data_IF_597452551099
#
_entry.id   IF_597452551099
#
_cell.length_a   1.000
_cell.length_b   1.000
_cell.length_c   1.000
_cell.angle_alpha   90.00
_cell.angle_beta   90.00
_cell.angle_gamma   90.00
#
_symmetry.space_group_name_H-M   'P 1'
#
loop_
_entity.id
_entity.type
_entity.pdbx_description
1 polymer ?
#
# COMPACT_ATOMS: atom_id res chain seq x y z
N UNK A 1 46.13 -22.69 -32.11
CA UNK A 1 44.89 -22.10 -33.48
C UNK A 1 43.53 -22.15 -32.52
N UNK A 2 43.04 -22.11 -31.48
CA UNK A 2 41.97 -22.46 -30.95
C UNK A 2 42.10 -21.77 -29.22
N UNK A 3 42.73 -20.79 -29.16
CA UNK A 3 42.95 -19.94 -27.83
C UNK A 3 42.74 -18.34 -28.33
N UNK A 4 42.20 -18.02 -29.77
CA UNK A 4 41.97 -17.00 -30.18
C UNK A 4 40.38 -16.51 -30.62
N UNK A 5 39.69 -17.53 -30.21
CA UNK A 5 38.00 -17.60 -31.02
C UNK A 5 36.78 -17.57 -29.68
N UNK A 6 37.58 -17.39 -28.45
CA UNK A 6 36.84 -17.52 -27.25
C UNK A 6 36.74 -16.19 -26.76
N UNK A 7 37.09 -15.54 -26.58
CA UNK A 7 37.37 -13.60 -26.23
C UNK A 7 36.95 -12.97 -26.84
N UNK A 8 36.25 -13.08 -27.97
CA UNK A 8 35.67 -11.62 -28.77
C UNK A 8 34.28 -11.66 -28.89
N UNK A 9 33.64 -12.79 -28.61
CA UNK A 9 31.95 -12.96 -28.84
C UNK A 9 31.48 -12.22 -27.27
N UNK A 10 31.63 -12.02 -26.49
CA UNK A 10 30.91 -12.07 -25.22
C UNK A 10 30.61 -10.60 -24.92
N UNK A 11 31.88 -9.49 -25.08
CA UNK A 11 31.62 -7.96 -25.06
C UNK A 11 30.66 -7.88 -26.01
N UNK A 12 30.51 -7.74 -26.92
CA UNK A 12 29.89 -7.12 -28.36
C UNK A 12 28.46 -7.90 -27.71
N UNK A 13 28.35 -9.17 -27.31
CA UNK A 13 26.53 -9.48 -27.31
C UNK A 13 25.90 -8.70 -26.28
N UNK A 14 26.83 -8.75 -24.84
CA UNK A 14 26.65 -8.42 -23.84
C UNK A 14 26.11 -6.90 -24.12
N UNK A 15 27.08 -5.84 -24.64
CA UNK A 15 27.00 -4.59 -25.00
C UNK A 15 26.07 -4.24 -25.69
N UNK A 16 24.64 -5.43 -26.40
CA UNK A 16 23.94 -5.45 -27.07
C UNK A 16 22.35 -5.58 -26.91
N UNK A 17 22.45 -6.56 -25.60
CA UNK A 17 21.60 -6.81 -24.66
C UNK A 17 21.10 -5.77 -24.01
N UNK A 18 22.30 -5.51 -23.47
CA UNK A 18 22.02 -4.40 -22.06
C UNK A 18 21.18 -3.44 -22.23
N UNK A 19 21.17 -2.47 -23.52
CA UNK A 19 20.63 -1.54 -23.92
C UNK A 19 18.94 -2.09 -24.06
N UNK A 20 18.71 -3.17 -24.91
CA UNK A 20 17.40 -3.86 -25.12
C UNK A 20 16.95 -3.72 -23.82
N UNK A 21 17.74 -5.00 -22.43
CA UNK A 21 16.99 -4.46 -21.47
C UNK A 21 16.61 -3.37 -20.75
N UNK A 22 17.22 -2.77 -20.79
CA UNK A 22 16.76 -1.66 -19.98
C UNK A 22 15.68 -0.95 -20.90
N UNK A 23 16.10 -0.46 -22.30
CA UNK A 23 14.42 -0.15 -22.58
C UNK A 23 13.73 -0.46 -22.52
N UNK A 24 13.47 -2.05 -22.60
CA UNK A 24 12.36 -2.72 -22.56
C UNK A 24 11.97 -2.81 -20.87
N UNK A 25 12.69 -3.03 -19.81
CA UNK A 25 12.44 -2.45 -18.22
C UNK A 25 11.77 -0.99 -18.13
N UNK A 26 12.20 0.18 -19.10
CA UNK A 26 11.46 1.36 -19.25
C UNK A 26 10.44 1.29 -19.87
N UNK A 27 9.80 0.09 -20.75
CA UNK A 27 8.56 0.55 -21.32
C UNK A 27 7.15 0.24 -20.28
N UNK A 28 6.14 0.42 -20.77
CA UNK A 28 4.47 -0.11 -19.98
C UNK A 28 4.79 -1.44 -19.99
N UNK A 29 4.88 -2.34 -21.37
CA UNK A 29 4.87 -3.95 -20.76
C UNK A 29 6.16 -4.47 -19.63
N UNK A 30 7.18 -4.33 -19.95
CA UNK A 30 7.58 -4.72 -19.07
C UNK A 30 7.78 -3.97 -17.71
N UNK A 31 7.13 -3.32 -17.17
CA UNK A 31 7.11 -2.56 -15.98
C UNK A 31 5.95 -3.49 -15.38
N UNK A 32 4.54 -3.31 -16.45
CA UNK A 32 3.37 -4.58 -15.79
C UNK A 32 4.26 -5.87 -15.55
N UNK A 33 4.73 -6.12 -16.16
CA UNK A 33 5.26 -7.81 -15.90
C UNK A 33 6.61 -7.82 -15.09
N UNK A 34 7.19 -6.99 -14.72
CA UNK A 34 7.92 -6.90 -13.06
C UNK A 34 7.00 -6.71 -12.10
N UNK A 35 5.77 -6.12 -12.16
CA UNK A 35 5.08 -6.01 -11.03
C UNK A 35 4.39 -6.93 -10.67
N UNK A 36 4.03 -7.71 -11.72
CA UNK A 36 3.26 -8.87 -11.82
C UNK A 36 4.14 -9.92 -10.74
N UNK A 37 4.93 -10.21 -11.79
CA UNK A 37 6.33 -11.31 -10.83
C UNK A 37 6.32 -11.06 -9.68
N UNK A 38 6.59 -8.97 -9.21
CA UNK A 38 7.08 -8.78 -7.70
C UNK A 38 5.42 -9.60 -7.11
N UNK A 39 4.28 -8.91 -7.39
CA UNK A 39 3.28 -9.67 -6.44
C UNK A 39 3.04 -10.80 -6.23
N UNK A 40 3.11 -12.00 -7.13
CA UNK A 40 2.68 -13.22 -7.58
C UNK A 40 4.02 -13.89 -6.07
N UNK A 41 5.47 -13.12 -6.27
CA UNK A 41 6.59 -13.58 -5.47
C UNK A 41 6.49 -13.34 -4.29
N UNK A 42 5.62 -11.86 -3.85
CA UNK A 42 5.62 -11.50 -2.44
C UNK A 42 4.19 -12.73 -1.82
N UNK A 43 3.19 -12.46 -2.63
CA UNK A 43 2.12 -13.79 -2.44
C UNK A 43 1.94 -14.91 -3.33
N UNK A 44 2.83 -16.12 -2.87
CA UNK A 44 2.69 -16.87 -4.31
C UNK A 44 1.59 -17.84 -3.89
N UNK A 45 0.93 -17.88 -2.34
CA UNK A 45 -0.40 -18.66 -2.02
C UNK A 45 -1.86 -18.23 -2.64
N UNK A 46 -1.84 -17.03 -2.79
CA UNK A 46 -2.91 -16.12 -3.32
C UNK A 46 -3.18 -16.53 -4.52
N UNK A 47 -1.73 -16.30 -5.18
CA UNK A 47 -1.85 -16.69 -6.83
C UNK A 47 -2.85 -17.89 -7.11
N UNK A 48 -2.33 -19.17 -6.44
CA UNK A 48 -2.73 -20.52 -6.51
C UNK A 48 -4.15 -21.02 -5.89
N UNK A 49 -4.24 -20.21 -4.84
CA UNK A 49 -4.90 -20.69 -3.74
C UNK A 49 -5.64 -19.23 -3.31
N UNK A 50 -6.33 -18.52 -3.91
CA UNK A 50 -7.62 -16.98 -3.83
C UNK A 50 -8.51 -17.34 -2.44
N UNK A 51 -8.27 -16.57 -1.30
CA UNK A 51 -8.80 -16.86 -0.01
C UNK A 51 -9.58 -15.30 0.16
N UNK A 52 -10.74 -15.66 1.02
CA UNK A 52 -11.71 -14.28 1.93
C UNK A 52 -10.36 -14.19 3.07
N UNK A 53 -10.19 -12.82 3.32
CA UNK A 53 -9.10 -12.34 4.23
C UNK A 53 -9.93 -11.32 5.34
N UNK A 54 -9.60 -11.27 6.81
CA UNK A 54 -9.59 -10.09 7.83
C UNK A 54 -10.89 -10.13 7.79
N UNK A 55 -11.60 -8.90 7.87
CA UNK A 55 -12.70 -8.36 7.98
C UNK A 55 -13.04 -8.19 6.19
N UNK A 56 -13.29 -7.76 5.64
CA UNK A 56 -13.48 -8.54 4.50
C UNK A 56 -14.78 -9.56 4.53
N UNK A 57 -13.86 -10.80 5.10
CA UNK A 57 -15.27 -11.78 5.40
C UNK A 57 -15.99 -12.34 6.97
N UNK A 58 -15.43 -10.92 7.68
CA UNK A 58 -16.11 -11.12 8.47
C UNK A 58 -17.00 -9.69 9.00
N UNK A 59 -16.56 -8.66 8.56
CA UNK A 59 -17.67 -7.46 8.51
C UNK A 59 -17.93 -7.17 7.16
N UNK A 60 -17.76 -6.94 5.71
CA UNK A 60 -17.63 -6.63 4.63
C UNK A 60 -18.96 -7.38 4.28
N UNK A 61 -18.54 -9.35 3.96
CA UNK A 61 -20.21 -10.23 4.01
C UNK A 61 -20.78 -10.37 4.82
N UNK A 62 -21.29 -10.47 5.56
CA UNK A 62 -22.62 -10.10 6.51
C UNK A 62 -23.12 -9.18 6.25
N UNK A 63 -22.53 -8.09 6.31
CA UNK A 63 -23.32 -6.28 5.78
C UNK A 63 -23.48 -6.58 4.54
N UNK A 64 -23.11 -6.88 3.41
CA UNK A 64 -23.96 -7.53 2.07
C UNK A 64 -24.52 -8.77 2.26
N UNK A 65 -24.63 -9.39 3.30
CA UNK A 65 -25.94 -10.56 3.17
C UNK A 65 -27.29 -9.57 3.53
N UNK A 66 -27.18 -9.03 4.33
CA UNK A 66 -27.91 -7.71 5.35
C UNK A 66 -28.45 -6.64 4.00
N UNK A 67 -27.90 -5.94 3.36
CA UNK A 67 -28.17 -4.83 2.87
C UNK A 67 -27.62 -4.95 1.64
N UNK A 68 -26.82 -6.04 0.99
CA UNK A 68 -26.56 -5.97 -0.55
C UNK A 68 -25.68 -4.68 -0.98
N UNK A 69 -25.82 -4.58 -1.84
CA UNK A 69 -24.78 -3.46 -2.50
C UNK A 69 -24.84 -1.79 -1.51
N UNK A 70 -25.92 -1.78 -0.53
CA UNK A 70 -25.50 -0.30 0.41
C UNK A 70 -24.64 -0.58 1.16
N UNK A 71 -24.17 -1.77 1.60
CA UNK A 71 -22.76 -2.64 2.48
C UNK A 71 -21.92 -1.29 2.03
N UNK A 72 -21.80 -1.11 0.65
CA UNK A 72 -20.40 -0.15 0.35
C UNK A 72 -20.43 0.96 1.21
N UNK A 73 -21.50 1.63 1.89
CA UNK A 73 -21.44 2.97 2.74
C UNK A 73 -21.08 2.31 4.33
N UNK A 74 -21.25 1.15 4.82
CA UNK A 74 -21.41 0.40 5.93
C UNK A 74 -19.65 0.52 6.37
N UNK A 75 -19.21 1.32 7.74
CA UNK A 75 -17.83 1.30 7.63
C UNK A 75 -17.14 -0.14 8.56
N UNK A 76 -16.05 0.03 8.00
CA UNK A 76 -15.00 -1.31 8.38
C UNK A 76 -13.66 -0.57 9.33
N UNK A 77 -13.51 -1.09 10.37
CA UNK A 77 -13.17 -0.75 11.56
C UNK A 77 -12.83 1.29 11.61
N UNK A 78 -13.91 1.62 11.31
CA UNK A 78 -14.70 3.10 11.20
C UNK A 78 -14.06 3.88 9.56
N UNK A 79 -13.93 3.11 8.61
CA UNK A 79 -13.32 3.69 7.47
C UNK A 79 -14.57 2.96 6.47
N UNK A 80 -14.44 3.81 5.25
CA UNK A 80 -15.65 3.69 4.46
C UNK A 80 -14.95 2.36 3.29
N UNK A 81 -13.61 2.53 3.22
CA UNK A 81 -12.66 1.48 2.22
C UNK A 81 -13.14 1.60 1.11
N UNK A 82 -13.73 2.23 0.24
CA UNK A 82 -14.22 2.02 -0.85
C UNK A 82 -13.36 1.40 -1.89
N UNK A 83 -12.32 1.13 -2.49
CA UNK A 83 -11.97 0.68 -3.69
C UNK A 83 -12.25 -1.07 -2.87
N UNK A 84 -11.73 -0.95 -1.70
CA UNK A 84 -12.06 -2.75 -1.21
C UNK A 84 -13.18 -3.21 -1.30
N UNK A 85 -14.15 -2.11 -1.18
CA UNK A 85 -15.79 -2.68 -1.31
C UNK A 85 -16.18 -3.19 -2.77
N UNK A 86 -15.56 -1.93 -3.05
CA UNK A 86 -15.87 -2.02 -4.98
C UNK A 86 -15.36 -3.33 -5.60
N UNK A 87 -14.21 -3.91 -5.18
CA UNK A 87 -13.86 -4.69 -5.64
C UNK A 87 -14.35 -6.21 -4.98
N UNK A 88 -15.04 -6.49 -3.70
CA UNK A 88 -15.61 -7.27 -3.14
C UNK A 88 -16.73 -7.06 -3.44
N UNK A 89 -17.67 -6.60 -3.79
CA UNK A 89 -19.36 -6.19 -4.66
C UNK A 89 -19.61 -6.45 -6.03
N UNK A 90 -18.11 -6.11 -6.54
CA UNK A 90 -18.29 -6.32 -8.31
C UNK A 90 -17.78 -7.75 -7.71
N UNK A 91 -16.86 -8.30 -7.22
CA UNK A 91 -16.93 -10.20 -7.45
C UNK A 91 -17.51 -11.22 -6.84
N UNK A 92 -18.32 -10.97 -5.81
CA UNK A 92 -19.04 -11.48 -4.91
C UNK A 92 -20.21 -11.89 -6.07
N UNK A 93 -20.70 -10.36 -6.59
CA UNK A 93 -21.91 -10.21 -7.70
C UNK A 93 -21.45 -10.95 -8.80
N UNK A 94 -20.53 -11.30 -9.31
CA UNK A 94 -20.09 -12.01 -10.42
C UNK A 94 -20.28 -13.53 -10.88
N UNK A 95 -19.53 -13.57 -8.95
CA UNK A 95 -19.87 -15.56 -8.71
C UNK A 95 -19.21 -15.26 -7.38
N UNK A 96 -20.37 -16.25 -6.38
CA UNK A 96 -20.35 -16.15 -5.32
C UNK A 96 -19.28 -17.54 -5.02
N UNK A 97 -19.26 -18.67 -5.91
CA UNK A 97 -18.03 -19.60 -5.83
C UNK A 97 -16.77 -19.43 -6.29
N UNK A 98 -16.89 -18.17 -7.50
CA UNK A 98 -15.13 -18.01 -7.99
C UNK A 98 -15.22 -16.20 -7.32
N UNK A 99 -15.45 -15.65 -6.05
CA UNK A 99 -15.45 -14.84 -5.22
C UNK A 99 -13.70 -14.96 -5.39
N UNK A 100 -13.09 -15.10 -5.16
CA UNK A 100 -12.07 -15.11 -3.92
C UNK A 100 -10.74 -14.90 -5.16
N UNK A 101 -10.91 -15.54 -6.33
CA UNK A 101 -10.38 -15.77 -7.69
C UNK A 101 -10.38 -14.50 -8.35
N UNK A 102 -11.76 -13.74 -8.38
CA UNK A 102 -12.14 -12.77 -9.22
C UNK A 102 -11.55 -11.48 -8.27
N UNK A 103 -11.77 -11.47 -6.64
CA UNK A 103 -11.58 -10.40 -6.26
C UNK A 103 -9.83 -10.78 -5.98
N UNK A 104 -8.71 -11.30 -6.08
CA UNK A 104 -7.38 -11.09 -5.90
C UNK A 104 -7.10 -10.71 -7.83
N UNK A 105 -7.44 -11.17 -9.08
CA UNK A 105 -7.64 -10.27 -10.20
C UNK A 105 -8.04 -8.51 -10.41
N UNK A 106 -8.95 -8.47 -9.69
CA UNK A 106 -9.30 -7.15 -9.72
C UNK A 106 -8.65 -6.18 -8.88
N UNK A 107 -7.78 -6.92 -7.23
CA UNK A 107 -7.21 -6.49 -6.60
C UNK A 107 -5.57 -6.46 -7.29
N UNK A 108 -4.75 -6.98 -8.08
CA UNK A 108 -3.65 -7.40 -8.71
C UNK A 108 -3.96 -5.89 -9.72
N UNK A 109 -5.19 -6.06 -10.73
CA UNK A 109 -5.35 -4.83 -11.31
C UNK A 109 -5.38 -3.48 -10.53
N UNK A 110 -6.01 -2.86 -9.53
CA UNK A 110 -5.90 -2.20 -9.08
C UNK A 110 -4.73 -2.00 -8.30
N UNK A 111 -3.90 -2.51 -7.72
CA UNK A 111 -2.30 -2.41 -7.43
C UNK A 111 -1.12 -2.31 -8.42
N UNK A 112 -1.70 -2.57 -9.54
CA UNK A 112 -0.64 -2.49 -10.78
C UNK A 112 -1.20 -0.67 -11.33
N UNK A 113 -2.71 -1.10 -11.50
CA UNK A 113 -2.99 0.51 -11.83
C UNK A 113 -2.43 1.42 -10.90
N UNK A 114 -2.58 1.26 -10.03
CA UNK A 114 -2.11 2.23 -8.90
C UNK A 114 -0.13 2.88 -8.91
N UNK A 115 0.29 1.86 -9.49
CA UNK A 115 1.53 2.41 -9.26
C UNK A 115 1.53 2.67 -10.96
N UNK A 116 1.01 2.07 -11.82
CA UNK A 116 1.12 2.57 -13.18
C UNK A 116 0.53 4.36 -13.20
N UNK A 117 -0.47 4.65 -12.56
CA UNK A 117 -0.69 6.36 -11.69
C UNK A 117 0.38 6.77 -11.45
N UNK A 118 1.26 6.55 -10.45
CA UNK A 118 2.19 7.33 -10.06
C UNK A 118 3.64 7.15 -10.77
N UNK A 119 3.70 6.19 -11.48
CA UNK A 119 4.92 5.97 -12.93
C UNK A 119 4.69 6.93 -13.74
N UNK A 120 3.22 7.36 -14.16
CA UNK A 120 2.90 8.04 -15.73
C UNK A 120 2.17 9.56 -15.31
N UNK A 121 1.31 9.81 -13.97
CA UNK A 121 0.83 11.00 -13.55
C UNK A 121 1.83 12.07 -13.58
N UNK A 122 1.37 13.39 -14.30
CA UNK A 122 2.46 14.19 -14.16
C UNK A 122 2.61 14.69 -12.82
N UNK A 123 4.15 14.40 -12.25
CA UNK A 123 4.00 14.35 -10.34
C UNK A 123 5.55 15.42 -10.15
N UNK A 124 5.31 15.82 -9.25
CA UNK A 124 7.23 16.47 -8.79
C UNK A 124 8.40 15.59 -8.63
N UNK A 125 7.34 13.98 -8.52
CA UNK A 125 8.64 13.32 -8.40
C UNK A 125 9.85 12.99 -8.96
N UNK A 126 11.08 13.24 -8.63
CA UNK A 126 11.76 13.08 -9.30
C UNK A 126 12.40 11.65 -10.52
N UNK A 127 12.17 10.80 -10.17
CA UNK A 127 12.25 9.93 -10.60
C UNK A 127 11.12 8.73 -10.59
N UNK A 128 10.21 9.37 -11.31
CA UNK A 128 8.58 8.66 -11.27
C UNK A 128 8.17 7.53 -11.64
N UNK A 129 8.88 6.51 -12.44
CA UNK A 129 8.99 4.90 -12.47
C UNK A 129 10.08 4.27 -11.11
N UNK A 130 10.84 5.06 -11.13
CA UNK A 130 11.75 4.69 -9.94
C UNK A 130 11.12 4.45 -8.16
N UNK A 131 9.98 5.58 -8.28
CA UNK A 131 8.90 6.39 -7.06
C UNK A 131 7.78 4.98 -6.99
N UNK A 132 7.38 4.94 -8.02
CA UNK A 132 6.12 3.90 -8.28
C UNK A 132 6.69 1.98 -8.15
N UNK A 133 8.00 1.64 -8.76
CA UNK A 133 8.48 0.28 -8.44
C UNK A 133 8.98 0.14 -7.02
N UNK A 134 9.25 1.27 -6.36
CA UNK A 134 9.54 1.32 -4.94
C UNK A 134 8.45 1.17 -3.84
N UNK A 135 7.18 1.15 -4.36
CA UNK A 135 5.78 1.09 -3.70
C UNK A 135 5.76 -0.37 -3.60
N UNK A 136 6.21 -1.20 -4.70
CA UNK A 136 6.07 -2.79 -4.76
C UNK A 136 6.85 -3.27 -3.71
N UNK A 137 8.41 -2.62 -3.48
CA UNK A 137 9.68 -2.83 -3.45
C UNK A 137 9.95 -2.88 -1.41
N UNK A 138 8.93 -2.14 -1.19
CA UNK A 138 9.75 -1.81 -0.22
C UNK A 138 9.30 -2.67 1.47
N UNK A 139 10.36 -2.84 2.13
CA UNK A 139 10.71 -3.67 2.85
C UNK A 139 10.10 -3.89 4.43
N UNK A 140 8.85 -4.85 3.71
CA UNK A 140 7.58 -4.71 4.63
C UNK A 140 7.09 -6.37 4.77
N UNK A 141 6.27 -6.98 5.13
CA UNK A 141 5.79 -8.47 5.68
C UNK A 141 4.75 -8.29 4.32
N UNK A 142 4.10 -8.73 2.93
CA UNK A 142 3.64 -8.71 2.11
C UNK A 142 2.17 -8.16 2.60
N UNK A 143 1.69 -8.31 3.99
CA UNK A 143 0.12 -7.95 4.64
C UNK A 143 -0.69 -7.14 4.02
N UNK A 144 -0.07 -6.03 3.12
CA UNK A 144 -0.95 -5.22 2.58
C UNK A 144 -1.17 -5.22 0.54
N UNK A 145 -0.85 -6.33 0.48
CA UNK A 145 -0.09 -7.03 -1.06
C UNK A 145 -1.60 -7.44 -1.43
N UNK A 146 -1.64 -7.88 -3.09
CA UNK A 146 -2.80 -9.10 -3.62
C UNK A 146 -3.61 -9.42 -2.33
N UNK A 147 -4.48 -8.60 -1.49
CA UNK A 147 -5.41 -8.87 -0.34
C UNK A 147 -6.51 -7.98 -0.73
N UNK A 148 -7.50 -8.11 -1.19
CA UNK A 148 -8.76 -7.11 -1.82
C UNK A 148 -9.03 -6.30 -0.23
N UNK A 149 -9.67 -6.89 0.61
CA UNK A 149 -9.64 -5.84 1.81
C UNK A 149 -8.15 -4.89 1.67
N UNK A 150 -6.94 -5.23 1.64
CA UNK A 150 -6.12 -4.42 2.24
C UNK A 150 -5.82 -2.90 0.60
N UNK A 151 -6.71 -3.55 -0.73
CA UNK A 151 -6.99 -2.30 -1.65
C UNK A 151 -7.02 -0.62 -0.64
N UNK A 152 -7.55 -0.94 0.09
CA UNK A 152 -8.03 0.71 1.14
C UNK A 152 -6.97 1.01 1.12
N UNK A 153 -5.79 0.53 1.27
CA UNK A 153 -4.36 1.32 1.61
C UNK A 153 -3.46 1.71 0.36
N UNK A 154 -3.92 0.73 -0.83
CA UNK A 154 -3.50 1.57 -2.24
C UNK A 154 -4.24 2.29 -2.47
N UNK A 155 -5.57 2.69 -2.14
CA UNK A 155 -6.06 3.36 -3.29
C UNK A 155 -6.08 5.18 -2.17
N UNK A 156 -5.31 4.83 -1.02
CA UNK A 156 -4.89 6.52 -0.56
C UNK A 156 -3.85 7.12 -1.34
N UNK A 157 -3.00 6.21 -1.67
CA UNK A 157 -1.96 6.70 -2.59
C UNK A 157 -2.73 7.72 -3.89
N UNK A 158 -3.53 7.48 -4.71
CA UNK A 158 -3.98 8.64 -5.38
C UNK A 158 -4.36 10.07 -4.70
N UNK A 159 -4.96 9.98 -3.59
CA UNK A 159 -4.85 11.26 -3.13
C UNK A 159 -3.26 11.85 -2.97
N UNK A 160 -2.43 11.28 -2.78
CA UNK A 160 -1.29 11.60 -2.99
C UNK A 160 -0.40 12.00 -4.22
N UNK A 161 -0.85 11.26 -4.87
CA UNK A 161 -0.79 11.23 -6.63
C UNK A 161 -1.00 13.02 -6.76
N UNK A 162 -1.94 13.15 -6.05
CA UNK A 162 -2.67 14.90 -6.45
C UNK A 162 -2.39 15.58 -5.80
N UNK A 163 -1.67 15.58 -4.61
CA UNK A 163 -0.47 16.73 -3.80
C UNK A 163 0.45 16.92 -4.49
N UNK A 164 1.31 15.78 -5.26
CA UNK A 164 2.35 16.19 -5.96
C UNK A 164 2.33 16.73 -7.39
N UNK A 165 1.08 16.67 -7.60
CA UNK A 165 0.71 16.98 -9.37
C UNK A 165 1.32 18.05 -9.98
N UNK A 166 2.00 18.27 -11.31
CA UNK A 166 2.25 19.09 -12.06
C UNK A 166 1.28 19.76 -12.83
N UNK A 167 0.94 21.48 -12.78
CA UNK A 167 -0.25 21.32 -13.44
C UNK A 167 0.32 22.53 -14.81
N UNK A 168 0.88 21.93 -15.62
CA UNK A 168 1.74 22.68 -16.45
C UNK A 168 1.32 22.13 -17.93
N UNK A 169 1.01 20.97 -17.94
CA UNK A 169 0.33 19.74 -18.79
C UNK A 169 -1.33 19.71 -18.91
N UNK A 170 -1.80 21.06 -18.66
CA UNK A 170 -3.54 20.71 -18.62
C UNK A 170 -4.27 20.15 -17.84
N UNK A 171 -4.86 21.39 -17.00
CA UNK A 171 -6.06 21.42 -15.84
C UNK A 171 -6.89 20.14 -15.87
N UNK A 172 -6.32 18.71 -15.51
CA UNK A 172 -7.29 17.63 -15.12
C UNK A 172 -7.87 17.72 -13.81
N UNK A 173 -8.42 18.90 -13.73
CA UNK A 173 -9.14 19.35 -12.91
C UNK A 173 -9.77 18.14 -12.40
N UNK A 174 -11.00 17.78 -12.74
CA UNK A 174 -11.94 16.68 -12.85
C UNK A 174 -11.09 15.31 -12.45
N UNK A 175 -9.60 14.74 -13.19
CA UNK A 175 -9.01 13.57 -12.98
C UNK A 175 -8.70 14.11 -11.45
N UNK A 176 -8.25 14.92 -10.83
CA UNK A 176 -7.73 15.11 -9.69
C UNK A 176 -8.43 14.99 -8.82
N UNK A 177 -10.06 15.62 -8.93
CA UNK A 177 -10.96 15.60 -8.14
C UNK A 177 -11.23 13.95 -7.71
N UNK A 178 -11.44 13.19 -9.15
CA UNK A 178 -11.89 11.81 -9.03
C UNK A 178 -10.88 11.36 -8.08
N UNK A 179 -9.48 11.14 -8.48
CA UNK A 179 -8.55 10.41 -8.05
C UNK A 179 -8.63 11.11 -6.35
N UNK A 180 -8.69 12.18 -5.85
CA UNK A 180 -8.95 12.83 -4.17
C UNK A 180 -10.35 11.84 -3.89
N UNK A 181 -11.47 11.76 -4.39
CA UNK A 181 -12.70 11.18 -3.79
C UNK A 181 -12.32 9.84 -3.67
N UNK A 182 -11.49 8.79 -4.81
CA UNK A 182 -11.43 7.50 -4.41
C UNK A 182 -10.27 7.37 -3.64
N UNK A 183 -9.34 7.87 -3.53
CA UNK A 183 -7.81 8.00 -2.41
C UNK A 183 -8.60 8.58 -1.24
N UNK A 184 -9.58 9.45 -0.89
CA UNK A 184 -10.06 10.26 0.55
C UNK A 184 -11.37 9.09 0.89
N UNK A 185 -11.51 8.15 0.14
CA UNK A 185 -12.93 7.51 0.25
C UNK A 185 -11.95 6.26 0.71
N UNK A 186 -10.84 5.48 0.18
CA UNK A 186 -9.94 4.58 1.07
C UNK A 186 -9.52 4.41 2.07
N UNK A 187 -9.41 5.55 3.10
CA UNK A 187 -8.83 5.71 4.27
C UNK A 187 -8.80 6.71 4.96
N UNK A 188 -8.52 6.76 6.31
CA UNK A 188 -8.18 7.74 6.64
C UNK A 188 -6.75 8.99 6.73
N UNK A 189 -6.20 8.55 5.81
CA UNK A 189 -5.47 9.23 5.46
C UNK A 189 -5.86 10.70 4.36
N UNK A 190 -6.83 10.22 4.04
CA UNK A 190 -7.94 11.60 3.49
C UNK A 190 -7.51 12.79 4.16
N UNK A 191 -7.64 12.60 5.99
CA UNK A 191 -7.02 13.69 6.50
C UNK A 191 -5.94 14.77 6.31
N UNK A 192 -4.95 14.11 6.23
CA UNK A 192 -3.57 14.12 6.15
C UNK A 192 -2.86 14.95 4.46
N UNK A 193 -3.11 14.01 3.86
CA UNK A 193 -4.07 14.31 2.58
C UNK A 193 -4.84 15.97 1.99
N UNK A 194 -5.77 16.37 2.91
CA UNK A 194 -6.54 17.34 2.86
C UNK A 194 -5.77 18.66 3.37
N UNK A 195 -5.04 18.32 4.30
CA UNK A 195 -3.90 19.56 5.10
C UNK A 195 -2.91 19.61 3.45
N UNK A 196 -2.86 18.83 3.00
CA UNK A 196 -1.10 18.61 1.93
C UNK A 196 -1.76 19.87 1.16
N UNK A 197 -2.91 19.44 0.71
CA UNK A 197 -3.76 19.88 -0.46
C UNK A 197 -3.88 21.56 -0.15
N UNK A 198 -4.54 21.48 0.96
CA UNK A 198 -4.82 22.98 1.38
C UNK A 198 -3.87 24.05 1.51
N UNK A 199 -2.41 23.29 2.42
CA UNK A 199 -1.01 24.18 1.91
C UNK A 199 -1.01 24.22 0.51
N UNK A 200 -0.73 23.33 -0.63
CA UNK A 200 -1.06 23.17 -1.89
C UNK A 200 -1.91 25.04 -2.35
N UNK A 201 -2.97 24.51 -2.26
CA UNK A 201 -3.96 25.87 -2.83
C UNK A 201 -3.74 27.42 -2.30
N UNK A 202 -3.02 27.58 -0.99
CA UNK A 202 -2.65 28.85 -0.60
C UNK A 202 -1.18 29.26 -0.91
N UNK A 203 -0.32 28.17 -0.67
CA UNK A 203 1.09 28.63 -0.92
C UNK A 203 1.48 28.32 -2.45
N UNK A 204 0.72 27.58 -3.18
CA UNK A 204 1.44 27.26 -4.32
C UNK A 204 -0.23 27.41 -5.44
N UNK A 205 -0.56 28.46 -5.44
CA UNK A 205 -2.29 28.30 -6.07
C UNK A 205 -1.86 27.79 -7.53
N UNK A 206 -2.07 26.85 -7.99
CA UNK A 206 -2.75 26.63 -9.62
C UNK A 206 -4.15 26.64 -9.60
N UNK A 207 -4.36 26.62 -11.00
CA UNK A 207 -5.85 26.20 -11.86
C UNK A 207 -6.59 25.22 -11.43
N UNK A 208 -7.40 24.76 -10.29
CA UNK A 208 -8.08 23.66 -10.16
C UNK A 208 -7.68 23.39 -8.02
N UNK A 209 -6.44 23.84 -7.65
CA UNK A 209 -6.32 23.73 -6.59
C UNK A 209 -7.30 23.36 -5.41
N UNK A 210 -7.97 24.73 -5.53
CA UNK A 210 -9.06 25.22 -4.58
C UNK A 210 -10.14 24.28 -4.68
N UNK A 211 -10.44 23.81 -5.73
CA UNK A 211 -11.62 22.76 -5.73
C UNK A 211 -11.18 21.85 -5.69
N UNK A 212 -10.21 21.59 -6.26
CA UNK A 212 -9.78 20.05 -5.44
C UNK A 212 -9.41 19.85 -3.74
N UNK A 213 -8.75 20.92 -3.30
CA UNK A 213 -8.82 20.94 -1.92
C UNK A 213 -10.18 21.17 -1.47
N UNK A 214 -11.00 21.65 -1.92
CA UNK A 214 -12.72 21.61 -1.05
C UNK A 214 -13.08 20.26 -1.33
N UNK A 215 -12.95 19.25 -2.59
CA UNK A 215 -13.14 17.78 -2.28
C UNK A 215 -12.07 17.52 -1.76
N UNK A 216 -11.42 17.38 -1.40
CA UNK A 216 -10.33 16.50 -0.26
C UNK A 216 -10.98 17.04 1.17
N UNK A 217 -11.31 18.15 1.21
CA UNK A 217 -11.83 18.38 3.12
C UNK A 217 -13.50 18.03 2.80
N UNK A 218 -14.21 17.71 2.22
CA UNK A 218 -15.68 17.32 2.12
C UNK A 218 -15.01 15.84 2.27
N UNK A 219 -14.00 15.14 1.49
CA UNK A 219 -13.86 13.59 1.73
C UNK A 219 -13.52 13.04 3.04
N UNK A 220 -12.43 14.36 3.78
CA UNK A 220 -12.05 14.06 4.89
C UNK A 220 -12.96 14.11 5.91
N UNK A 221 -14.13 14.84 5.53
CA UNK A 221 -15.05 15.18 6.70
C UNK A 221 -16.05 14.27 6.85
N UNK A 222 -16.37 13.76 5.71
CA UNK A 222 -16.99 12.21 5.22
C UNK A 222 -16.20 11.09 6.10
N UNK A 223 -14.92 11.06 6.09
CA UNK A 223 -13.97 9.86 6.76
C UNK A 223 -13.68 10.14 8.34
N UNK A 224 -13.70 11.45 8.84
CA UNK A 224 -13.58 11.80 10.09
C UNK A 224 -15.42 11.30 10.70
N UNK A 225 -16.37 11.53 9.87
CA UNK A 225 -17.74 10.92 10.52
C UNK A 225 -17.70 9.92 10.76
N UNK A 226 -17.28 9.27 9.72
CA UNK A 226 -17.08 6.99 9.75
C UNK A 226 -16.53 7.14 11.24
N UNK A 227 -15.48 7.25 11.03
CA UNK A 227 -14.04 7.62 12.60
C UNK A 227 -14.99 7.24 13.67
N UNK A 228 -15.49 8.43 13.95
CA UNK A 228 -16.55 9.22 15.03
C UNK A 228 -17.49 8.08 15.34
N UNK A 229 -18.77 8.02 14.21
CA UNK A 229 -20.01 7.35 14.60
C UNK A 229 -19.65 5.49 14.24
N UNK A 230 -18.09 4.79 13.93
CA UNK A 230 -17.96 3.81 14.15
C UNK A 230 -17.79 3.70 15.48
N UNK A 231 -18.40 2.78 16.49
CA UNK A 231 -17.73 2.42 17.93
C UNK A 231 -17.02 1.68 17.70
N UNK A 232 -15.58 1.73 17.38
CA UNK A 232 -14.66 1.03 16.99
C UNK A 232 -13.57 1.04 17.93
N UNK A 233 -13.13 -0.37 18.96
CA UNK A 233 -12.24 -0.48 20.19
C UNK A 233 -11.20 0.54 19.53
N UNK A 234 -10.60 1.62 20.14
CA UNK A 234 -9.27 1.87 19.48
C UNK A 234 -8.38 0.51 20.14
N UNK A 235 -7.04 0.44 19.44
CA UNK A 235 -6.39 -0.73 19.06
C UNK A 235 -5.52 -0.61 21.12
N UNK A 236 -5.52 -1.78 21.84
CA UNK A 236 -4.87 -1.84 23.19
C UNK A 236 -3.35 -1.25 23.08
N UNK A 237 -3.29 -0.53 24.29
CA UNK A 237 -1.72 -0.23 24.71
C UNK A 237 -1.64 1.38 25.15
N UNK A 238 -0.69 1.79 25.57
CA UNK A 238 -0.39 2.89 26.08
C UNK A 238 0.16 3.60 24.94
N UNK A 239 -0.83 4.89 24.28
CA UNK A 239 0.14 6.10 23.58
C UNK A 239 1.01 6.79 24.01
N UNK A 240 2.00 6.74 23.67
CA UNK A 240 2.87 7.83 23.91
C UNK A 240 3.47 7.88 23.11
N UNK A 241 4.00 9.48 22.91
CA UNK A 241 5.14 9.69 21.88
C UNK A 241 6.45 9.27 22.54
N UNK A 242 7.16 8.29 21.96
CA UNK A 242 8.39 7.80 21.96
C UNK A 242 9.99 8.48 20.54
N UNK A 243 10.73 9.29 20.93
CA UNK A 243 11.30 9.69 19.53
C UNK A 243 12.28 8.84 19.62
N UNK A 244 12.62 8.05 20.34
CA UNK A 244 13.68 6.97 20.06
C UNK A 244 12.99 5.71 19.19
N UNK A 245 12.03 5.05 19.96
CA UNK A 245 10.96 4.26 19.41
C UNK A 245 10.88 4.93 17.87
N UNK A 246 10.10 6.28 17.58
CA UNK A 246 10.01 6.70 16.35
C UNK A 246 11.35 6.51 15.35
N UNK A 247 12.66 6.60 15.34
CA UNK A 247 13.99 6.57 14.85
C UNK A 247 13.63 5.15 14.88
N UNK A 248 13.62 4.45 15.39
CA UNK A 248 14.01 2.61 15.83
C UNK A 248 13.18 2.27 14.68
N UNK A 249 11.76 1.91 14.52
CA UNK A 249 10.60 1.77 13.70
C UNK A 249 11.27 2.46 12.51
N UNK A 250 10.70 3.25 12.23
CA UNK A 250 10.48 4.50 10.97
C UNK A 250 11.75 4.48 10.01
N UNK A 251 12.90 4.27 10.82
CA UNK A 251 14.12 4.97 10.22
C UNK A 251 15.28 3.54 10.22
N UNK A 252 15.61 3.43 11.19
CA UNK A 252 16.09 2.16 11.23
C UNK A 252 16.20 1.07 10.80
N UNK A 253 14.69 0.61 11.33
CA UNK A 253 14.33 -1.06 10.60
C UNK A 253 14.18 -0.66 8.94
N UNK A 254 13.63 0.60 8.58
CA UNK A 254 13.68 0.24 6.97
C UNK A 254 15.03 -0.26 6.42
N UNK A 255 16.25 -0.05 7.06
CA UNK A 255 17.27 -0.91 6.70
C UNK A 255 17.72 -2.29 7.54
N UNK A 256 17.33 -2.69 8.45
CA UNK A 256 17.61 -3.84 8.85
C UNK A 256 15.82 -3.91 9.91
N UNK A 257 15.55 -5.02 9.37
CA UNK A 257 14.37 -6.02 9.53
C UNK A 257 14.37 -7.34 10.70
N UNK A 258 15.21 -7.09 11.35
CA UNK A 258 15.67 -8.53 11.78
C UNK A 258 14.29 -8.99 13.41
N UNK A 259 14.16 -9.79 13.37
CA UNK A 259 13.54 -9.96 14.82
C UNK A 259 14.07 -9.49 16.00
N UNK A 260 15.57 -9.72 16.25
CA UNK A 260 15.96 -8.78 17.14
C UNK A 260 17.84 -7.94 17.09
N UNK A 261 17.33 -7.09 16.09
CA UNK A 261 18.44 -6.00 16.12
C UNK A 261 18.84 -5.14 17.55
N UNK A 262 20.16 -5.07 17.79
CA UNK A 262 20.06 -4.07 18.68
C UNK A 262 19.81 -3.36 18.73
N UNK A 263 18.76 -2.17 19.68
CA UNK A 263 17.80 -1.18 19.50
C UNK A 263 19.09 0.01 19.21
N UNK A 264 20.37 0.12 19.98
CA UNK A 264 21.33 1.18 19.46
C UNK A 264 21.74 1.27 18.20
N UNK A 265 22.01 0.20 17.55
CA UNK A 265 21.99 -0.31 16.44
C UNK A 265 21.16 0.85 15.05
N UNK A 266 20.15 0.15 15.51
CA UNK A 266 18.67 0.60 14.64
C UNK A 266 18.65 2.17 15.03
N UNK A 267 18.82 2.55 15.91
CA UNK A 267 18.68 4.31 16.83
C UNK A 267 19.62 5.20 15.73
N UNK A 268 21.10 4.60 15.99
CA UNK A 268 22.36 5.08 15.07
C UNK A 268 22.05 5.14 13.48
N UNK A 269 21.69 3.91 12.87
CA UNK A 269 21.07 3.78 11.60
C UNK A 269 19.87 4.97 11.41
N UNK A 270 19.09 5.27 12.06
CA UNK A 270 17.89 5.64 12.08
C UNK A 270 18.45 7.09 11.92
N UNK A 271 19.00 7.48 13.25
CA UNK A 271 19.48 8.96 13.65
C UNK A 271 20.52 9.47 12.47
N UNK A 272 21.64 8.15 11.37
CA UNK A 272 22.26 9.23 10.06
C UNK A 272 21.35 9.32 9.10
N UNK A 273 20.21 8.24 9.02
CA UNK A 273 19.20 8.52 7.65
C UNK A 273 18.67 9.85 7.72
N UNK A 274 18.10 10.44 9.13
CA UNK A 274 17.85 11.88 9.62
C UNK A 274 18.86 12.98 9.19
N UNK A 275 19.90 12.27 9.80
CA UNK A 275 21.12 13.23 9.77
C UNK A 275 21.28 13.92 7.95
N UNK A 276 21.29 13.08 7.02
CA UNK A 276 21.36 13.33 5.83
C UNK A 276 19.89 13.89 5.33
N UNK A 277 18.84 13.79 5.45
CA UNK A 277 17.74 14.19 5.44
C UNK A 277 17.74 15.58 5.97
N UNK A 278 18.20 15.58 7.15
CA UNK A 278 17.98 17.58 7.73
C UNK A 278 19.24 18.08 7.49
N UNK A 279 20.20 17.49 7.49
CA UNK A 279 21.70 18.07 7.26
C UNK A 279 21.12 18.10 5.17
N UNK A 280 20.90 17.79 4.58
CA UNK A 280 20.36 18.37 2.96
C UNK A 280 19.50 19.21 3.23
N UNK A 281 18.55 19.03 3.91
CA UNK A 281 17.52 20.17 3.80
C UNK A 281 17.91 21.70 4.08
N UNK A 282 18.65 21.78 5.20
CA UNK A 282 19.60 22.59 5.50
C UNK A 282 20.56 23.35 4.89
N UNK A 283 22.02 22.53 4.37
CA UNK A 283 22.37 22.98 3.40
C UNK A 283 22.33 23.18 1.99
N UNK A 284 21.13 23.16 1.60
CA UNK A 284 20.72 23.33 0.34
C UNK A 284 19.14 24.39 0.59
N UNK A 285 18.98 24.85 1.54
CA UNK A 285 17.53 25.74 1.99
C UNK A 285 16.72 25.10 1.84
N UNK A 286 16.13 23.81 1.81
CA UNK A 286 15.16 22.90 1.25
C UNK A 286 13.80 23.03 1.89
N UNK A 287 13.80 23.99 2.80
CA UNK A 287 12.35 23.99 3.38
C UNK A 287 11.66 25.57 2.77
N UNK A 288 12.63 25.83 1.78
CA UNK A 288 11.71 26.86 0.05
C UNK A 288 11.11 26.21 -1.01
N UNK A 289 11.73 24.86 -0.65
CA UNK A 289 11.34 23.77 -1.86
C UNK A 289 9.69 23.26 -1.50
N UNK A 290 8.90 23.61 -1.83
CA UNK A 290 7.28 23.60 -1.37
C UNK A 290 6.98 21.87 -1.61
N UNK A 291 7.64 20.94 -2.68
CA UNK A 291 7.18 20.23 -2.97
C UNK A 291 8.28 18.78 -2.03
N UNK A 292 9.51 19.46 -1.00
CA UNK A 292 10.07 18.99 -0.30
C UNK A 292 9.05 18.69 1.03
N UNK A 293 9.16 20.06 1.06
CA UNK A 293 7.99 20.03 2.22
C UNK A 293 7.05 19.46 2.47
N UNK A 294 6.14 19.26 1.53
CA UNK A 294 4.84 18.23 0.90
C UNK A 294 5.08 16.83 0.76
N UNK A 295 6.81 16.32 1.11
CA UNK A 295 6.69 15.12 0.79
C UNK A 295 7.44 15.22 2.25
N UNK A 296 7.93 15.45 3.46
CA UNK A 296 8.44 15.53 4.62
C UNK A 296 6.55 15.55 5.20
N UNK A 297 6.22 16.53 5.09
CA UNK A 297 4.96 16.54 5.45
C UNK A 297 3.99 15.03 5.82
N UNK A 298 4.04 14.67 4.41
CA UNK A 298 3.27 13.12 3.97
C UNK A 298 4.39 12.04 4.84
N UNK A 299 5.34 12.16 5.01
CA UNK A 299 6.34 11.35 5.46
C UNK A 299 5.71 11.32 7.68
N UNK A 300 5.78 12.59 7.91
CA UNK A 300 5.72 12.88 9.51
C UNK A 300 3.88 13.04 9.74
N UNK A 301 2.80 12.79 8.88
CA UNK A 301 1.70 12.12 8.66
C UNK A 301 0.96 11.54 8.55
N UNK A 302 1.76 10.12 8.04
CA UNK A 302 2.03 8.49 7.84
C UNK A 302 2.37 8.21 9.46
N UNK A 303 3.35 9.15 9.53
CA UNK A 303 3.88 8.53 11.05
C UNK A 303 3.21 8.67 11.93
N UNK A 304 2.90 9.56 12.64
CA UNK A 304 1.49 10.15 13.33
C UNK A 304 0.32 9.22 13.14
N UNK A 305 -0.16 9.34 12.04
CA UNK A 305 -1.13 8.31 11.52
C UNK A 305 -0.90 7.14 12.03
N UNK A 306 0.11 6.55 12.40
CA UNK A 306 0.66 4.69 12.45
C UNK A 306 0.47 5.10 14.05
N UNK A 307 1.73 5.76 14.60
CA UNK A 307 1.35 5.78 16.09
C UNK A 307 -0.01 6.33 16.87
N UNK A 308 -0.87 6.75 16.22
CA UNK A 308 -1.82 7.05 16.98
C UNK A 308 -2.99 5.64 16.86
N UNK A 309 -2.68 5.02 15.86
CA UNK A 309 -3.86 3.76 15.78
C UNK A 309 -3.16 2.11 16.77
N UNK A 310 -1.64 2.28 16.88
CA UNK A 310 -1.35 0.98 17.81
C UNK A 310 -0.19 1.34 18.26
N UNK A 311 -0.02 1.43 19.63
CA UNK A 311 1.25 1.70 20.47
C UNK A 311 2.84 1.42 19.76
N UNK A 312 3.48 2.34 20.02
CA UNK A 312 4.48 2.20 19.08
C UNK A 312 5.46 0.93 19.10
N UNK A 313 5.45 0.59 20.20
CA UNK A 313 6.00 -1.00 20.87
C UNK A 313 5.70 -2.23 20.31
N UNK A 314 4.58 -2.44 19.77
CA UNK A 314 3.91 -3.34 19.29
C UNK A 314 4.18 -3.23 17.01
N UNK A 315 4.66 -2.06 17.24
CA UNK A 315 4.72 -1.99 15.54
C UNK A 315 6.17 -2.31 15.29
N UNK A 316 6.10 -3.21 14.16
CA UNK A 316 7.09 -4.12 13.44
C UNK A 316 6.97 -4.34 12.14
N UNK A 317 7.85 -3.92 11.04
CA UNK A 317 7.71 -4.30 9.72
C UNK A 317 7.64 -5.20 9.69
N UNK A 318 7.64 -6.23 10.25
CA UNK A 318 7.81 -8.14 9.42
C UNK A 318 7.01 -8.70 10.38
N UNK A 319 6.33 -8.01 11.96
CA UNK A 319 6.22 -9.09 13.22
C UNK A 319 4.92 -8.34 13.79
N UNK A 320 4.01 -7.18 13.45
CA UNK A 320 3.69 -6.57 13.61
C UNK A 320 2.92 -5.32 13.51
N UNK A 321 1.94 -5.64 12.36
CA UNK A 321 1.00 -4.57 11.68
C UNK A 321 2.18 -3.90 11.29
N UNK A 322 3.05 -4.93 9.55
CA UNK A 322 3.31 -4.04 8.82
C UNK A 322 2.55 -3.32 7.80
N UNK A 323 1.73 -3.37 7.49
CA UNK A 323 0.73 -2.18 7.04
C UNK A 323 0.94 -0.78 8.02
N UNK A 324 1.30 -0.85 8.84
CA UNK A 324 1.51 0.98 9.19
C UNK A 324 2.71 0.91 8.57
N UNK A 325 3.70 0.42 8.18
CA UNK A 325 4.84 0.86 7.48
C UNK A 325 5.11 1.21 6.21
N UNK A 326 3.92 0.87 5.41
CA UNK A 326 3.44 0.81 4.37
C UNK A 326 3.85 2.59 3.47
N UNK A 327 2.62 3.30 4.13
CA UNK A 327 3.08 4.52 3.91
C UNK A 327 4.40 5.05 4.02
N UNK A 328 4.84 5.35 5.46
CA UNK A 328 6.30 6.22 5.94
C UNK A 328 7.29 5.69 4.98
N UNK A 329 7.35 4.08 4.83
CA UNK A 329 8.12 3.70 3.52
C UNK A 329 8.31 4.15 2.58
N UNK A 330 6.81 4.53 1.95
CA UNK A 330 7.16 5.03 0.40
C UNK A 330 7.17 6.05 0.55
N UNK A 331 7.21 6.93 1.50
CA UNK A 331 7.50 8.44 1.66
C UNK A 331 8.88 8.84 2.03
N UNK A 332 9.17 8.13 3.08
CA UNK A 332 10.76 7.91 3.06
C UNK A 332 11.12 7.04 1.66
N UNK A 333 10.86 6.55 0.70
CA UNK A 333 11.71 5.89 -0.39
C UNK A 333 11.96 7.13 -1.09
N UNK A 334 10.65 8.12 -1.29
CA UNK A 334 10.36 8.63 -1.89
C UNK A 334 11.47 10.48 -1.79
N UNK A 335 11.53 10.73 -0.52
CA UNK A 335 12.13 11.44 0.32
C UNK A 335 13.53 11.48 -0.40
N UNK A 336 14.27 10.14 0.22
CA UNK A 336 15.66 9.41 -0.78
C UNK A 336 16.05 9.99 -1.48
N UNK A 337 14.76 9.25 -2.32
CA UNK A 337 15.32 9.62 -4.03
C UNK A 337 15.35 11.29 -4.80
N UNK A 338 14.20 11.72 -4.08
CA UNK A 338 14.27 13.26 -4.26
C UNK A 338 15.76 14.02 -4.02
N UNK A 339 16.37 13.58 -2.44
CA UNK A 339 17.75 13.65 -2.31
C UNK A 339 18.70 13.25 -2.96
N UNK A 340 18.70 12.18 -3.42
CA UNK A 340 19.64 11.26 -4.21
C UNK A 340 19.99 11.88 -5.54
N UNK A 341 18.78 12.62 -6.37
CA UNK A 341 18.71 13.33 -7.48
C UNK A 341 19.10 14.58 -7.70
N UNK A 342 19.76 15.00 -6.43
CA UNK A 342 20.45 16.49 -6.12
C UNK A 342 21.37 16.53 -5.29
N UNK A 343 21.97 15.08 -4.78
CA UNK A 343 23.17 15.03 -3.63
C UNK A 343 24.81 15.05 -4.61
N UNK A 344 25.58 15.19 -3.68
CA UNK A 344 26.86 15.08 -3.49
C UNK A 344 26.85 13.75 -4.12
N UNK A 345 28.46 12.86 -4.46
CA UNK A 345 28.43 12.10 -4.56
C UNK A 345 28.61 11.03 -3.42
N UNK A 346 29.09 11.61 -1.62
CA UNK A 346 29.08 10.86 -0.72
C UNK A 346 27.49 10.74 -0.11
N UNK A 347 26.57 11.69 -0.39
CA UNK A 347 25.66 11.48 -0.11
C UNK A 347 24.53 10.35 -0.59
N UNK A 348 25.44 10.70 -2.08
CA UNK A 348 24.14 9.58 -3.36
C UNK A 348 24.50 8.03 -2.69
N UNK A 349 25.91 8.01 -2.44
CA UNK A 349 26.71 6.51 -1.90
C UNK A 349 26.15 6.61 -0.86
N UNK A 350 25.89 7.03 0.57
CA UNK A 350 24.95 6.19 1.60
C UNK A 350 23.69 6.12 1.15
N UNK A 351 22.99 6.45 0.60
CA UNK A 351 21.48 6.18 -0.01
C UNK A 351 21.78 5.34 -0.60
N UNK A 352 22.27 5.12 -2.00
CA UNK A 352 22.55 3.59 -2.79
C UNK A 352 22.75 3.03 -1.26
N UNK A 353 23.42 2.67 -0.33
CA UNK A 353 23.84 1.65 0.43
C UNK A 353 22.66 1.29 1.35
N UNK A 354 21.47 2.77 1.64
CA UNK A 354 19.77 2.41 2.43
C UNK A 354 19.96 1.48 1.24
N UNK A 355 19.22 1.64 -0.10
CA UNK A 355 18.15 0.93 -0.30
C UNK A 355 18.59 0.20 -1.16
N UNK A 356 20.40 -0.45 -1.09
CA UNK A 356 20.68 -1.86 -1.09
C UNK A 356 19.95 -2.55 0.37
N UNK A 357 20.31 -2.30 1.31
CA UNK A 357 19.83 -2.97 2.57
C UNK A 357 18.14 -2.96 2.51
N UNK A 358 17.81 -1.98 2.31
CA UNK A 358 16.01 -1.95 2.24
C UNK A 358 15.73 -2.84 1.13
N UNK A 359 16.44 -3.82 -0.10
CA UNK A 359 16.09 -4.30 -0.77
C UNK A 359 16.23 -5.99 -0.27
N UNK A 360 17.65 -6.07 0.21
CA UNK A 360 17.92 -7.22 0.94
C UNK A 360 16.68 -7.16 1.80
N UNK A 361 16.13 -6.44 2.85
CA UNK A 361 15.35 -7.08 3.52
C UNK A 361 13.81 -7.20 2.93
N UNK A 362 13.51 -6.39 1.71
CA UNK A 362 12.16 -6.79 0.97
C UNK A 362 12.81 -8.28 0.50
N UNK A 363 13.30 -9.02 0.09
CA UNK A 363 14.05 -10.09 -0.25
C UNK A 363 13.50 -10.86 0.78
N UNK A 364 14.28 -10.70 1.81
CA UNK A 364 14.36 -11.66 3.32
C UNK A 364 12.62 -11.70 3.49
N UNK A 365 12.43 -10.52 3.86
CA UNK A 365 10.81 -10.43 4.88
C UNK A 365 9.57 -10.01 3.71
N UNK A 366 9.99 -9.84 2.55
CA UNK A 366 8.83 -9.31 1.41
C UNK A 366 7.94 -10.75 0.82
N UNK A 367 8.29 -11.90 1.10
CA UNK A 367 7.43 -12.65 0.94
C UNK A 367 7.08 -13.33 1.63
N UNK A 368 5.49 -13.93 1.95
CA UNK A 368 4.63 -14.48 2.60
C UNK A 368 3.85 -15.77 2.66
N UNK A 369 4.36 -16.91 3.05
CA UNK A 369 3.68 -18.60 3.00
C UNK A 369 2.65 -18.96 4.02
N UNK A 370 1.53 -19.39 3.57
CA UNK A 370 0.41 -19.77 4.65
C UNK A 370 -0.19 -20.99 4.32
N UNK A 371 -1.03 -21.26 5.41
CA UNK A 371 -1.96 -22.78 5.22
C UNK A 371 -3.37 -21.95 4.06
N UNK A 372 -3.30 -22.79 3.12
CA UNK A 372 -4.56 -22.90 2.71
C UNK A 372 -5.78 -23.45 2.95
N UNK A 373 -6.99 -22.32 2.77
CA UNK A 373 -8.19 -23.31 2.39
C UNK A 373 -9.18 -23.02 1.01
N UNK A 374 -10.08 -23.32 1.19
CA UNK A 374 -10.37 -23.98 -0.40
C UNK A 374 -12.20 -23.00 -0.11
N UNK A 375 -12.13 -21.69 -0.86
CA UNK A 375 -13.45 -21.40 -0.93
C UNK A 375 -14.73 -22.22 -1.03
N UNK A 376 -14.79 -22.94 -2.33
CA UNK A 376 -15.75 -23.51 -2.82
C UNK A 376 -15.77 -24.75 -2.12
N UNK A 377 -15.24 -25.21 -1.60
CA UNK A 377 -15.49 -26.23 -0.60
C UNK A 377 -15.90 -25.66 0.84
N UNK A 378 -15.66 -24.60 1.52
CA UNK A 378 -16.14 -24.30 2.73
C UNK A 378 -17.81 -23.48 2.05
N UNK A 379 -17.90 -23.10 1.42
CA UNK A 379 -19.11 -22.10 0.28
C UNK A 379 -20.44 -23.76 0.75
N UNK A 380 -19.51 -24.87 0.25
CA UNK A 380 -20.02 -25.93 -0.03
C UNK A 380 -21.06 -26.87 1.05
N UNK A 381 -19.93 -26.75 1.90
CA UNK A 381 -20.23 -27.09 3.58
C UNK A 381 -20.98 -26.42 4.37
N UNK A 382 -20.74 -24.55 3.87
CA UNK A 382 -22.00 -24.14 4.55
C UNK A 382 -23.22 -24.25 4.19
N UNK A 383 -23.32 -24.45 2.92
CA UNK A 383 -25.02 -24.62 2.41
C UNK A 383 -25.14 -25.78 2.37
N UNK A 384 -24.62 -27.10 2.95
CA UNK A 384 -25.01 -28.48 3.08
C UNK A 384 -25.42 -28.45 4.76
N UNK A 385 -24.91 -27.27 5.39
CA UNK A 385 -25.41 -27.05 6.91
C UNK A 385 -26.66 -26.71 7.55
N UNK A 386 -27.67 -26.28 6.08
CA UNK A 386 -29.26 -26.23 5.84
C UNK A 386 -29.51 -25.45 6.84
N UNK A 387 -30.17 -24.95 7.96
CA UNK A 387 -30.39 -24.29 9.43
C UNK A 387 -29.27 -24.08 10.22
N UNK A 388 -28.14 -25.00 10.30
CA UNK A 388 -27.74 -25.02 11.12
C UNK A 388 -26.26 -23.72 11.14
N UNK A 389 -25.88 -23.47 12.34
CA UNK A 389 -24.46 -22.01 12.14
C UNK A 389 -23.32 -23.41 11.34
N UNK A 390 -22.38 -22.48 10.43
CA UNK A 390 -21.34 -23.06 10.23
C UNK A 390 -20.82 -22.08 10.62
N UNK A 391 -19.46 -22.41 11.14
CA UNK A 391 -18.44 -21.17 11.17
C UNK A 391 -17.78 -21.06 10.16
N UNK A 392 -17.72 -20.28 8.67
CA UNK A 392 -17.03 -20.20 8.12
C UNK A 392 -15.65 -19.50 8.58
N UNK A 393 -14.35 -20.29 7.76
CA UNK A 393 -13.37 -19.95 8.14
C UNK A 393 -12.82 -18.57 7.31
N UNK A 394 -12.11 -17.55 7.85
CA UNK A 394 -11.81 -16.93 7.35
C UNK A 394 -9.75 -16.47 7.29
N UNK A 395 -9.43 -16.16 6.98
CA UNK A 395 -8.03 -16.05 6.58
C UNK A 395 -7.54 -14.88 7.33
N UNK A 396 -6.60 -14.66 8.33
CA UNK A 396 -6.27 -13.50 9.08
C UNK A 396 -4.50 -13.56 9.05
N UNK A 397 -3.56 -14.54 9.34
CA UNK A 397 -2.71 -14.09 9.97
C UNK A 397 -1.85 -15.42 9.52
N UNK A 398 -2.03 -16.46 8.61
CA UNK A 398 -1.57 -17.29 8.15
C UNK A 398 -1.82 -18.98 8.36
N UNK A 399 -1.30 -18.87 9.79
CA UNK A 399 -2.10 -20.39 10.13
C UNK A 399 -3.41 -20.35 10.04
N UNK A 400 -4.00 -21.90 9.86
CA UNK A 400 -5.43 -22.18 10.15
C UNK A 400 -5.81 -22.42 11.44
N UNK A 401 -5.20 -22.00 12.52
CA UNK A 401 -5.29 -22.16 14.04
C UNK A 401 -5.59 -21.04 14.55
N UNK A 402 -5.58 -19.74 14.01
CA UNK A 402 -5.66 -18.10 14.40
C UNK A 402 -6.88 -17.67 13.45
N UNK A 403 -7.13 -18.66 12.52
CA UNK A 403 -8.25 -18.03 11.55
C UNK A 403 -9.21 -17.72 12.11
N UNK A 404 -10.12 -16.73 11.12
CA UNK A 404 -10.97 -15.51 12.15
C UNK A 404 -12.45 -16.66 11.90
N UNK A 405 -13.34 -16.77 12.40
CA UNK A 405 -14.67 -17.33 12.25
C UNK A 405 -16.06 -16.55 11.59
N UNK A 406 -16.79 -16.74 10.89
CA UNK A 406 -17.91 -16.05 10.56
C UNK A 406 -19.23 -16.68 9.97
N UNK A 407 -20.22 -16.38 11.59
CA UNK A 407 -21.12 -17.27 11.81
C UNK A 407 -22.57 -17.02 10.49
N UNK A 408 -22.45 -17.82 9.76
CA UNK A 408 -23.81 -18.12 8.59
C UNK A 408 -24.27 -19.26 8.54
N UNK A 409 -25.38 -19.21 8.31
CA UNK A 409 -26.52 -19.90 7.84
C UNK A 409 -26.34 -20.54 6.65
N UNK A 410 -26.74 -22.07 6.38
CA UNK A 410 -26.91 -23.02 5.63
C UNK A 410 -27.45 -21.57 3.96
N UNK A 411 -28.93 -21.15 4.43
CA UNK A 411 -29.22 -20.74 4.08
C UNK A 411 -28.96 -18.90 3.36
N UNK A 412 -28.13 -18.37 4.22
CA UNK A 412 -27.08 -17.38 4.06
C UNK A 412 -26.39 -17.75 3.21
N UNK A 413 -25.50 -18.67 3.10
CA UNK A 413 -24.27 -18.74 1.80
C UNK A 413 -25.29 -19.13 0.58
N UNK A 414 -26.31 -19.97 0.86
CA UNK A 414 -26.73 -20.25 -0.69
C UNK A 414 -27.20 -18.83 -0.90
N UNK A 415 -27.96 -17.83 -0.11
CA UNK A 415 -28.34 -16.54 -0.80
C UNK A 415 -27.37 -15.84 -1.64
N UNK A 416 -25.97 -16.05 -1.02
CA UNK A 416 -24.59 -15.65 -1.85
C UNK A 416 -24.57 -16.11 -3.25
N UNK A 417 -24.80 -17.45 -3.56
CA UNK A 417 -24.94 -18.09 -4.74
C UNK A 417 -26.24 -17.79 -5.38
N UNK A 418 -27.61 -17.00 -5.07
CA UNK A 418 -28.47 -16.96 -5.47
C UNK A 418 -28.40 -15.91 -6.05
N UNK A 419 -27.81 -14.99 -5.42
CA UNK A 419 -27.58 -13.24 -5.80
C UNK A 419 -26.16 -13.22 -6.88
N UNK A 420 -25.58 -14.08 -7.09
CA UNK A 420 -24.32 -13.61 -7.97
C UNK A 420 -25.31 -14.14 -9.55
N UNK A 421 -24.25 -13.38 -10.45
CA UNK A 421 -24.75 -13.28 -12.04
C UNK A 421 -24.14 -14.77 -11.74
N UNK A 422 -23.13 -15.29 -11.94
CA UNK A 422 -22.44 -16.97 -12.46
C UNK A 422 -22.58 -17.60 -11.24
N UNK A 423 -22.96 -18.87 -11.91
CA UNK A 423 -23.11 -19.81 -10.27
C UNK A 423 -21.95 -20.54 -10.12
#
# INVERSE_FOLDING_TARGET
MLSTLIEVTDTNMMKSIFPRIRDWMSSVPGILILLLIVFVWRRPVEWHHPYVWVEEGTITLPAYLEQGWHSLWAPVAGYLVLPAKLIFLTSISLSASHYPAIAYALTLIFEIGTIALIAYSPTHLRFPKLAAVAVALIPTQPEVFAVSEYAFWWGALWSFVVVFWRVDERPRTIWRCVLTVVGGLSSPMAVPAAALLGYRAFKQPQRGDKEVFAVAALVAVIQCISVVTATVPMGFGKRYFDAVQIVVRFFGHYVISTERPPIALLCVIGLAILGVIFGFAIGRQKWHDKYFVMLLGALCAAIIASISRVAIDQLHPVLGGPRYFFYPYIFLTWLLLYIYGEAGSRVRAFIGVVFVCAFVQFLMHGRQEYDTFRWRAELGRCINAGSDIYQLPIQFAGPKTIAWHVALKGTQCQQLVDRSIFK
#
